data_IF_744801975999
#
_entry.id   IF_744801975999
#
_cell.length_a   1.000
_cell.length_b   1.000
_cell.length_c   1.000
_cell.angle_alpha   90.00
_cell.angle_beta   90.00
_cell.angle_gamma   90.00
#
_symmetry.space_group_name_H-M   'P 1'
#
loop_
_entity.id
_entity.type
_entity.pdbx_description
1 polymer ?
#
# COMPACT_ATOMS: atom_id res chain seq x y z
N UNK A 1 -15.29 -4.36 3.69
CA UNK A 1 -15.26 -3.81 2.62
C UNK A 1 -16.08 -4.08 1.22
N UNK A 2 -15.50 -5.15 0.81
CA UNK A 2 -16.29 -6.28 -0.41
C UNK A 2 -17.32 -6.72 -0.10
N UNK A 3 -17.56 -6.97 0.84
CA UNK A 3 -19.07 -7.39 1.36
C UNK A 3 -20.27 -6.15 1.28
N UNK A 4 -19.72 -5.02 1.73
CA UNK A 4 -20.44 -3.34 1.94
C UNK A 4 -20.51 -3.30 0.90
N UNK A 5 -20.01 -2.85 -0.39
CA UNK A 5 -19.65 -2.88 -1.50
C UNK A 5 -21.03 -4.05 -2.57
N UNK A 6 -20.68 -5.28 -2.09
CA UNK A 6 -21.64 -5.31 -3.04
C UNK A 6 -22.62 -5.76 -2.23
N UNK A 7 -23.49 -5.43 -1.45
CA UNK A 7 -24.44 -5.53 -0.62
C UNK A 7 -24.86 -4.33 -1.07
N UNK A 8 -24.24 -2.68 -1.20
CA UNK A 8 -25.08 -1.97 -1.89
C UNK A 8 -25.35 -1.55 -3.48
N UNK A 9 -24.35 -2.66 -4.00
CA UNK A 9 -24.41 -2.66 -5.48
C UNK A 9 -24.94 -3.85 -5.86
N UNK A 10 -25.69 -4.99 -5.14
CA UNK A 10 -26.47 -5.84 -5.43
C UNK A 10 -27.41 -5.77 -7.00
N UNK A 11 -28.27 -4.62 -6.69
CA UNK A 11 -29.19 -4.96 -7.95
C UNK A 11 -28.34 -4.78 -9.22
N UNK A 12 -27.29 -4.19 -9.33
CA UNK A 12 -26.48 -3.99 -10.58
C UNK A 12 -25.53 -5.64 -10.68
N UNK A 13 -25.60 -6.30 -10.17
CA UNK A 13 -24.95 -7.63 -9.93
C UNK A 13 -25.81 -8.88 -10.62
N UNK A 14 -27.28 -8.18 -10.14
CA UNK A 14 -28.29 -9.63 -11.03
C UNK A 14 -28.85 -8.93 -11.90
N UNK A 15 -28.99 -7.78 -11.92
CA UNK A 15 -29.65 -6.94 -13.41
C UNK A 15 -28.18 -6.64 -13.98
N UNK A 16 -28.57 -6.70 -15.78
CA UNK A 16 -27.63 -5.60 -16.80
C UNK A 16 -28.45 -4.30 -16.82
N UNK A 17 -28.50 -3.52 -15.77
CA UNK A 17 -28.35 -1.94 -15.85
C UNK A 17 -27.20 -0.68 -16.33
N UNK A 18 -26.36 -1.19 -16.71
CA UNK A 18 -24.74 -1.06 -17.17
C UNK A 18 -24.43 -0.71 -18.30
N UNK A 19 -23.93 0.29 -19.25
CA UNK A 19 -23.88 0.06 -20.71
C UNK A 19 -22.50 -0.72 -20.85
N UNK A 20 -21.81 -1.17 -20.16
CA UNK A 20 -21.10 -1.89 -20.48
C UNK A 20 -20.42 -3.00 -18.81
N UNK A 21 -19.73 -3.61 -19.09
CA UNK A 21 -19.48 -4.64 -17.90
C UNK A 21 -18.27 -4.04 -17.01
N UNK A 22 -18.93 -3.55 -15.44
CA UNK A 22 -18.10 -2.91 -14.85
C UNK A 22 -16.77 -3.90 -13.75
N UNK A 23 -15.89 -3.55 -13.76
CA UNK A 23 -14.86 -4.69 -13.01
C UNK A 23 -14.52 -3.23 -11.80
N UNK A 24 -14.97 -3.74 -10.41
CA UNK A 24 -14.72 -2.83 -9.54
C UNK A 24 -13.53 -3.96 -8.36
N UNK A 25 -12.22 -3.91 -8.18
CA UNK A 25 -11.17 -4.11 -7.44
C UNK A 25 -10.58 -3.35 -6.13
N UNK A 26 -10.47 -4.70 -5.04
CA UNK A 26 -9.87 -3.99 -4.12
C UNK A 26 -8.37 -4.41 -3.76
N UNK A 27 -7.51 -3.67 -3.62
CA UNK A 27 -6.26 -3.83 -3.06
C UNK A 27 -6.34 -3.13 -1.43
N UNK A 28 -5.65 -4.09 -0.12
CA UNK A 28 -5.33 -4.13 0.98
C UNK A 28 -4.47 -3.07 1.42
N UNK A 29 -3.26 -2.95 0.40
CA UNK A 29 -2.15 -2.33 0.25
C UNK A 29 -1.57 -1.88 -1.13
N UNK A 30 -0.56 -0.83 -1.33
CA UNK A 30 -0.13 -0.29 -2.64
C UNK A 30 0.57 -1.85 -3.14
N UNK A 31 0.85 -2.88 -2.81
CA UNK A 31 1.29 -3.54 -3.65
C UNK A 31 0.60 -4.73 -4.45
N UNK A 32 -1.07 -4.50 -4.49
CA UNK A 32 -2.15 -4.23 -5.06
C UNK A 32 -1.82 -5.93 -5.59
N UNK A 33 -1.83 -6.95 -5.20
CA UNK A 33 -2.13 -8.14 -4.99
C UNK A 33 -3.18 -8.28 -6.06
N UNK A 34 -3.69 -8.17 -7.02
CA UNK A 34 -4.54 -8.44 -8.13
C UNK A 34 -4.65 -7.37 -9.15
N UNK A 35 -5.28 -7.35 -10.26
CA UNK A 35 -5.61 -6.62 -11.36
C UNK A 35 -6.21 -5.13 -10.91
N UNK A 36 -5.73 -4.58 -9.73
CA UNK A 36 -6.20 -3.44 -9.42
C UNK A 36 -5.88 -2.08 -9.88
N UNK A 37 -4.66 -2.23 -10.20
CA UNK A 37 -4.24 -1.11 -11.34
C UNK A 37 -4.72 -0.98 -12.81
N UNK A 38 -5.23 -1.77 -13.32
CA UNK A 38 -6.08 -2.16 -14.75
C UNK A 38 -7.97 -2.24 -14.33
N UNK A 39 -8.38 -1.89 -13.54
CA UNK A 39 -9.86 -2.08 -13.02
C UNK A 39 -10.68 -0.92 -13.77
N UNK A 40 -11.75 -0.90 -13.82
CA UNK A 40 -12.76 0.63 -13.82
C UNK A 40 -12.48 0.93 -12.82
N UNK A 41 -13.26 0.42 -11.69
CA UNK A 41 -12.67 1.32 -10.24
C UNK A 41 -12.01 0.43 -9.68
N UNK A 42 -10.97 1.16 -8.77
CA UNK A 42 -10.11 0.95 -8.15
C UNK A 42 -10.11 1.38 -6.73
N UNK A 43 -10.06 0.44 -5.70
CA UNK A 43 -10.00 0.82 -3.84
C UNK A 43 -9.03 0.32 -3.54
N UNK A 44 -8.25 1.05 -3.41
CA UNK A 44 -6.71 0.92 -2.45
C UNK A 44 -6.26 1.25 -1.06
N UNK A 45 -5.86 0.68 -0.18
CA UNK A 45 -5.94 1.22 1.19
C UNK A 45 -4.26 1.34 1.05
N UNK A 46 -4.28 2.96 1.47
CA UNK A 46 -2.72 3.77 2.11
C UNK A 46 -2.68 4.41 3.51
N UNK A 47 -1.38 4.08 3.85
CA UNK A 47 -1.06 4.71 4.91
C UNK A 47 -0.67 6.18 4.72
N UNK A 48 -1.21 6.90 5.74
CA UNK A 48 -0.90 8.17 5.58
C UNK A 48 0.60 8.56 6.67
N UNK A 49 0.95 8.12 7.31
CA UNK A 49 1.88 8.14 8.06
C UNK A 49 3.47 7.55 7.84
N UNK A 50 4.13 8.05 8.21
CA UNK A 50 5.28 7.53 8.11
C UNK A 50 5.43 5.88 9.08
N UNK A 51 6.61 5.42 8.43
CA UNK A 51 6.90 4.16 9.54
C UNK A 51 7.40 4.23 11.03
N UNK A 52 6.69 3.63 11.72
CA UNK A 52 7.06 3.68 12.89
C UNK A 52 8.95 3.07 13.85
N UNK A 53 9.51 3.90 13.86
CA UNK A 53 11.04 3.60 14.02
C UNK A 53 11.49 2.62 14.90
N UNK A 54 12.23 1.54 15.21
CA UNK A 54 12.53 0.38 15.64
C UNK A 54 14.22 -0.13 15.94
N UNK A 55 14.67 1.06 16.55
CA UNK A 55 16.36 1.71 16.07
C UNK A 55 16.78 -0.18 16.61
N UNK A 56 16.22 -0.35 17.91
CA UNK A 56 16.95 -1.37 18.73
C UNK A 56 17.01 -2.75 17.85
N UNK A 57 15.85 -3.18 17.46
CA UNK A 57 15.95 -4.65 15.99
C UNK A 57 16.04 -4.69 14.86
N UNK A 58 16.38 -3.29 14.43
CA UNK A 58 16.43 -3.25 13.34
C UNK A 58 17.89 -3.64 12.25
N UNK A 59 19.23 -3.49 13.15
CA UNK A 59 20.28 -4.51 12.87
C UNK A 59 20.29 -5.51 12.66
N UNK A 60 19.58 -6.21 13.65
CA UNK A 60 19.20 -8.09 14.49
C UNK A 60 18.22 -8.49 13.12
N UNK A 61 17.32 -7.79 12.06
CA UNK A 61 16.50 -8.35 11.35
C UNK A 61 16.64 -7.65 9.76
N UNK A 62 17.01 -6.71 9.49
CA UNK A 62 17.35 -5.66 8.32
C UNK A 62 18.48 -5.91 7.67
N UNK A 63 18.72 -5.88 6.79
CA UNK A 63 19.83 -5.62 5.68
C UNK A 63 19.38 -4.12 5.42
N UNK A 64 20.65 -3.49 5.97
CA UNK A 64 20.34 -1.86 5.94
C UNK A 64 20.38 -1.81 4.40
N UNK A 65 21.45 -1.91 3.35
CA UNK A 65 21.58 -1.38 2.00
C UNK A 65 20.15 -1.78 1.44
N UNK A 66 19.47 -2.59 2.02
CA UNK A 66 18.15 -3.56 0.80
C UNK A 66 17.00 -2.83 1.16
N UNK A 67 17.09 -2.68 2.73
CA UNK A 67 15.68 -1.45 3.22
C UNK A 67 15.81 -0.36 2.71
N UNK A 68 17.04 0.69 2.59
CA UNK A 68 17.31 1.47 1.96
C UNK A 68 16.56 1.75 0.39
N UNK A 69 17.62 1.16 -0.03
CA UNK A 69 17.36 0.61 -1.76
C UNK A 69 15.42 0.24 -2.36
N UNK A 70 14.59 -0.23 -1.38
CA UNK A 70 13.27 -0.48 -1.28
C UNK A 70 12.60 0.82 -1.22
N UNK A 71 12.99 2.02 -0.64
CA UNK A 71 12.39 3.14 -1.10
C UNK A 71 13.02 4.28 -2.29
N UNK A 72 11.45 4.47 -3.01
CA UNK A 72 11.22 4.90 -4.09
C UNK A 72 11.40 6.46 -4.04
N UNK A 73 11.29 6.82 -3.51
CA UNK A 73 11.69 8.49 -2.96
C UNK A 73 12.82 8.89 -2.56
N UNK A 74 13.59 7.52 -1.71
CA UNK A 74 15.09 7.99 -1.06
C UNK A 74 14.92 8.55 0.62
N UNK A 75 13.27 8.25 0.98
CA UNK A 75 13.54 9.07 2.60
C UNK A 75 13.82 8.63 3.37
N UNK A 76 14.51 6.87 3.04
CA UNK A 76 15.24 6.19 3.83
C UNK A 76 17.15 6.77 4.16
N UNK A 77 17.41 7.07 5.52
CA UNK A 77 19.23 7.03 4.91
C UNK A 77 19.27 6.13 6.23
N UNK A 78 20.93 5.96 5.94
CA UNK A 78 21.92 5.20 7.03
C UNK A 78 21.71 6.25 8.47
N UNK A 79 21.85 5.77 9.70
CA UNK A 79 22.03 6.25 10.80
C UNK A 79 23.27 5.72 11.32
N UNK A 80 24.58 6.00 11.18
CA UNK A 80 25.68 5.69 11.77
C UNK A 80 25.95 5.68 13.18
N UNK A 81 25.29 6.58 13.94
CA UNK A 81 25.29 6.18 15.24
C UNK A 81 25.06 5.16 16.19
N UNK A 82 23.42 4.59 15.41
CA UNK A 82 22.72 3.80 16.15
C UNK A 82 22.62 2.55 15.24
N UNK A 83 23.72 2.43 14.35
CA UNK A 83 23.93 1.49 13.14
C UNK A 83 22.60 0.98 12.36
N UNK A 84 21.33 2.28 12.05
CA UNK A 84 19.65 1.70 11.79
C UNK A 84 19.60 2.61 11.11
N UNK A 85 18.37 3.07 10.43
CA UNK A 85 17.93 3.91 9.70
C UNK A 85 16.90 5.36 10.41
N UNK A 86 17.49 6.35 9.66
CA UNK A 86 16.55 7.38 9.58
C UNK A 86 15.57 8.07 8.51
N UNK A 87 14.38 8.54 8.72
CA UNK A 87 12.89 8.56 7.49
C UNK A 87 13.00 10.19 7.37
N UNK A 88 12.82 10.69 6.44
CA UNK A 88 12.56 12.01 6.73
C UNK A 88 11.46 11.84 5.91
N UNK A 89 10.41 12.18 6.91
CA UNK A 89 9.30 12.29 6.63
C UNK A 89 8.90 13.63 5.52
N UNK A 90 9.11 14.02 5.51
CA UNK A 90 8.69 15.16 4.27
C UNK A 90 8.75 14.58 2.56
N UNK A 91 9.73 13.42 2.37
CA UNK A 91 9.65 12.67 1.39
C UNK A 91 8.95 11.48 1.59
N UNK A 92 8.41 10.73 2.22
CA UNK A 92 7.94 9.34 2.91
C UNK A 92 6.28 9.79 2.56
#
# INVERSE_FOLDING_TARGET
IVKAVMDDLHEYFVEEKLPAKLRISLACCTNMCGAIHCSDVAIVGIHTQPPHRIDDKLPDLCEIPTTMASCPTGAIKRNPETNSVRIQEEKC
#
